data_IF_076227969209
#
_entry.id   IF_076227969209
#
_cell.length_a   1.000
_cell.length_b   1.000
_cell.length_c   1.000
_cell.angle_alpha   90.00
_cell.angle_beta   90.00
_cell.angle_gamma   90.00
#
_symmetry.space_group_name_H-M   'P 1'
#
loop_
_entity.id
_entity.type
_entity.pdbx_description
1 polymer ?
#
# COMPACT_ATOMS: atom_id res chain seq x y z
N UNK A 1 -21.06 -8.24 -21.70
CA UNK A 1 -20.08 -8.99 -20.99
C UNK A 1 -19.72 -10.09 -21.88
N UNK A 2 -18.70 -10.65 -21.83
CA UNK A 2 -18.32 -11.57 -22.11
C UNK A 2 -17.67 -12.63 -20.85
N UNK A 3 -17.29 -13.85 -20.72
CA UNK A 3 -17.02 -14.69 -19.85
C UNK A 3 -15.62 -14.00 -19.42
N UNK A 4 -14.73 -13.55 -20.69
CA UNK A 4 -13.24 -13.05 -20.47
C UNK A 4 -13.28 -11.55 -20.02
N UNK A 5 -14.55 -11.04 -20.37
CA UNK A 5 -14.41 -9.27 -19.61
C UNK A 5 -14.53 -9.74 -17.99
N UNK A 6 -15.55 -10.46 -17.77
CA UNK A 6 -15.62 -10.71 -16.61
C UNK A 6 -14.43 -10.98 -15.62
N UNK A 7 -13.53 -12.13 -15.87
CA UNK A 7 -12.36 -12.44 -15.55
C UNK A 7 -11.11 -11.70 -15.22
N UNK A 8 -10.97 -10.53 -16.57
CA UNK A 8 -10.16 -9.35 -16.73
C UNK A 8 -10.63 -8.51 -15.48
N UNK A 9 -12.03 -8.23 -15.58
CA UNK A 9 -12.58 -7.29 -15.02
C UNK A 9 -12.30 -7.42 -13.14
N UNK A 10 -12.55 -8.84 -12.54
CA UNK A 10 -12.34 -8.88 -11.40
C UNK A 10 -10.87 -8.43 -11.34
N UNK A 11 -9.70 -8.68 -11.72
CA UNK A 11 -8.32 -8.44 -11.51
C UNK A 11 -8.14 -7.15 -11.56
N UNK A 12 -8.80 -6.56 -12.80
CA UNK A 12 -8.78 -5.14 -12.80
C UNK A 12 -9.35 -4.21 -11.59
N UNK A 13 -10.41 -4.53 -11.33
CA UNK A 13 -11.00 -3.85 -9.99
C UNK A 13 -10.22 -4.13 -8.62
N UNK A 14 -9.56 -5.58 -8.11
CA UNK A 14 -8.78 -5.36 -6.97
C UNK A 14 -7.60 -4.42 -7.69
N UNK A 15 -6.76 -4.52 -8.61
CA UNK A 15 -5.34 -4.16 -8.74
C UNK A 15 -5.61 -2.40 -8.58
N UNK A 16 -6.62 -2.02 -9.33
CA UNK A 16 -7.54 -0.67 -9.53
C UNK A 16 -7.50 0.43 -8.37
N UNK A 17 -8.59 -0.75 -7.65
CA UNK A 17 -8.73 0.03 -6.23
C UNK A 17 -7.98 -0.54 -4.93
N UNK A 18 -7.53 -1.47 -4.69
CA UNK A 18 -7.33 -2.27 -3.63
C UNK A 18 -5.73 -2.13 -3.60
N UNK A 19 -5.48 -2.79 -5.05
CA UNK A 19 -3.45 -2.52 -4.55
C UNK A 19 -2.74 -1.65 -5.44
N UNK A 20 -3.26 -1.78 -6.15
CA UNK A 20 -2.06 -0.10 -6.62
C UNK A 20 -2.16 0.85 -5.92
N UNK A 21 -3.18 1.49 -5.27
CA UNK A 21 -2.88 2.35 -4.80
C UNK A 21 -2.44 2.88 -3.66
N UNK A 22 -2.54 1.36 -2.93
CA UNK A 22 -1.97 0.44 -1.54
C UNK A 22 -0.33 0.77 -1.87
N UNK A 23 0.30 0.62 -2.80
CA UNK A 23 1.71 0.46 -3.18
C UNK A 23 1.72 2.08 -3.18
N UNK A 24 1.57 3.31 -3.51
CA UNK A 24 1.72 4.19 -3.61
C UNK A 24 2.81 4.34 -2.23
N UNK A 25 4.30 5.50 -2.14
CA UNK A 25 4.77 5.86 -1.54
C UNK A 25 5.74 4.24 -0.37
N UNK A 26 5.59 3.07 -1.73
CA UNK A 26 6.30 2.36 -0.80
C UNK A 26 8.12 2.94 -1.19
N UNK A 27 8.67 2.45 -0.01
CA UNK A 27 10.05 3.13 -0.09
C UNK A 27 11.16 1.81 0.24
N UNK A 28 12.36 2.15 -0.29
CA UNK A 28 13.63 1.01 -0.19
C UNK A 28 13.32 0.27 1.72
N UNK A 29 12.97 0.66 2.64
CA UNK A 29 13.34 0.36 3.65
C UNK A 29 12.02 -0.32 3.85
N UNK A 30 10.58 0.05 3.79
CA UNK A 30 9.51 -0.84 4.00
C UNK A 30 9.76 -2.24 2.97
N UNK A 31 10.13 -1.71 1.58
CA UNK A 31 10.18 -3.05 0.79
C UNK A 31 10.83 -4.29 1.51
N UNK A 32 12.39 -3.66 2.04
CA UNK A 32 12.85 -4.59 2.13
C UNK A 32 12.91 -5.06 3.99
N UNK A 33 11.95 -4.73 4.47
CA UNK A 33 11.38 -4.79 5.97
C UNK A 33 11.01 -5.95 5.95
N UNK A 34 11.55 -6.86 7.39
CA UNK A 34 11.52 -7.98 7.94
C UNK A 34 10.38 -7.93 9.69
N UNK A 35 9.02 -8.31 9.21
CA UNK A 35 8.28 -8.47 10.16
C UNK A 35 8.66 -9.35 11.45
N UNK A 36 9.37 -10.47 10.94
CA UNK A 36 9.42 -11.49 12.01
C UNK A 36 11.15 -11.97 11.63
N UNK A 37 11.92 -12.10 12.73
CA UNK A 37 12.29 -13.29 12.60
C UNK A 37 12.29 -14.40 11.89
N UNK A 38 13.17 -15.00 10.93
CA UNK A 38 13.64 -16.16 10.15
C UNK A 38 12.21 -16.30 8.69
N UNK A 39 11.98 -15.15 8.82
CA UNK A 39 11.04 -14.98 7.55
C UNK A 39 12.00 -15.42 6.27
N UNK A 40 10.78 -15.48 5.23
CA UNK A 40 11.72 -15.68 4.14
C UNK A 40 11.31 -14.48 3.23
N UNK A 41 12.70 -13.89 2.66
CA UNK A 41 12.57 -12.36 2.39
C UNK A 41 13.62 -12.70 0.73
N UNK A 42 13.85 -11.57 -0.09
CA UNK A 42 15.03 -10.94 -0.82
C UNK A 42 16.24 -10.98 -0.37
N UNK A 43 17.15 -11.77 -0.39
CA UNK A 43 18.23 -11.88 0.37
C UNK A 43 19.44 -11.66 -0.41
N UNK A 44 20.33 -10.44 0.47
CA UNK A 44 21.69 -10.24 -0.73
C UNK A 44 22.24 -11.57 -1.00
N UNK A 45 23.10 -11.08 -1.66
CA UNK A 45 24.28 -12.05 -1.97
C UNK A 45 25.20 -12.42 -0.02
N UNK A 46 25.34 -13.43 -0.07
CA UNK A 46 26.50 -13.85 0.32
C UNK A 46 27.82 -14.05 0.30
N UNK A 47 27.62 -13.82 -0.80
CA UNK A 47 29.63 -13.49 -1.75
C UNK A 47 29.56 -12.14 -2.24
N UNK A 48 30.46 -11.71 -2.42
CA UNK A 48 30.73 -9.88 -2.57
C UNK A 48 30.20 -9.94 -3.84
N UNK A 49 30.40 -11.04 -4.90
CA UNK A 49 30.11 -10.71 -6.74
C UNK A 49 28.91 -11.55 -6.73
N UNK A 50 28.17 -11.84 -5.78
CA UNK A 50 26.69 -12.80 -5.63
C UNK A 50 25.56 -12.27 -6.33
N UNK A 51 24.91 -13.12 -6.79
CA UNK A 51 23.18 -12.49 -7.31
C UNK A 51 22.03 -12.97 -5.99
N UNK A 52 21.44 -11.37 -5.96
CA UNK A 52 20.44 -11.12 -4.86
C UNK A 52 19.56 -12.81 -4.98
N UNK A 53 18.96 -13.11 -4.10
CA UNK A 53 18.43 -14.72 -3.41
C UNK A 53 16.94 -14.50 -3.04
N UNK A 54 15.96 -15.06 -3.80
CA UNK A 54 14.70 -15.32 -3.25
C UNK A 54 14.73 -16.39 -2.39
N UNK A 55 14.50 -16.05 -0.97
CA UNK A 55 14.26 -17.23 -0.37
C UNK A 55 12.88 -18.59 -0.33
N UNK A 56 13.37 -19.20 -0.30
CA UNK A 56 12.16 -20.84 -0.61
C UNK A 56 13.11 -22.20 -0.32
N UNK A 57 12.33 -23.37 -0.17
CA UNK A 57 12.55 -24.22 0.29
C UNK A 57 11.95 -25.33 -0.59
N UNK A 58 12.95 -26.37 -1.53
CA UNK A 58 11.78 -27.24 -2.15
C UNK A 58 12.54 -28.69 -1.45
N UNK A 59 11.30 -29.70 -0.96
CA UNK A 59 10.17 -29.27 -0.88
C UNK A 59 9.70 -28.22 0.26
N UNK A 60 8.83 -27.56 -0.16
CA UNK A 60 8.14 -26.63 0.99
C UNK A 60 7.98 -27.18 2.94
N UNK A 61 8.23 -26.84 3.62
CA UNK A 61 8.18 -27.20 4.63
C UNK A 61 6.64 -27.64 5.36
N UNK A 62 6.41 -28.35 5.73
CA UNK A 62 4.71 -28.15 6.19
C UNK A 62 4.27 -26.95 7.14
N UNK A 63 5.34 -25.99 7.33
CA UNK A 63 5.19 -25.06 8.10
C UNK A 63 5.28 -23.96 7.47
N UNK A 64 5.60 -23.23 5.99
CA UNK A 64 5.81 -22.23 5.21
C UNK A 64 6.31 -20.57 6.59
N UNK A 65 7.13 -20.31 6.61
CA UNK A 65 7.87 -19.05 7.04
C UNK A 65 6.97 -17.98 6.36
N UNK A 66 6.84 -16.54 7.38
CA UNK A 66 6.55 -15.67 6.87
C UNK A 66 7.08 -14.81 6.14
N UNK A 67 6.30 -14.56 4.87
CA UNK A 67 6.95 -13.83 3.43
C UNK A 67 7.13 -12.47 4.18
N UNK A 68 7.79 -12.28 3.35
CA UNK A 68 8.35 -10.27 3.13
C UNK A 68 7.57 -9.34 1.80
N UNK A 69 7.54 -7.90 1.73
CA UNK A 69 6.58 -7.53 0.81
C UNK A 69 7.77 -7.54 -0.20
N UNK A 70 9.31 -7.34 0.16
CA UNK A 70 10.06 -8.16 -1.42
C UNK A 70 9.63 -9.37 -1.70
N UNK A 71 9.25 -10.54 -0.70
CA UNK A 71 9.31 -11.74 -0.83
C UNK A 71 8.07 -11.42 -2.07
N UNK A 72 7.07 -11.08 -1.84
CA UNK A 72 5.83 -11.52 -2.29
C UNK A 72 5.80 -10.66 -3.84
N UNK A 73 6.30 -9.01 -3.50
CA UNK A 73 6.20 -8.54 -4.89
C UNK A 73 6.98 -9.20 -6.44
N UNK A 74 8.42 -9.76 -5.50
CA UNK A 74 8.71 -10.62 -6.58
C UNK A 74 8.46 -12.14 -7.23
N UNK A 75 7.19 -12.63 -6.21
CA UNK A 75 6.85 -14.06 -6.15
C UNK A 75 5.36 -13.27 -6.86
N UNK A 76 4.43 -12.42 -6.91
CA UNK A 76 3.62 -11.86 -7.69
C UNK A 76 3.84 -11.29 -8.78
N UNK A 77 5.31 -10.50 -9.36
CA UNK A 77 5.57 -10.14 -10.52
C UNK A 77 6.63 -10.96 -11.19
N UNK A 78 7.10 -12.06 -11.11
CA UNK A 78 7.91 -13.15 -11.32
C UNK A 78 6.76 -14.16 -11.81
N UNK A 79 6.47 -15.46 -10.49
CA UNK A 79 6.33 -16.72 -10.48
C UNK A 79 4.57 -16.76 -11.17
N UNK A 80 4.26 -15.41 -10.74
CA UNK A 80 2.69 -15.56 -10.68
C UNK A 80 2.65 -15.13 -12.32
N UNK A 81 3.01 -13.45 -12.53
CA UNK A 81 2.02 -13.05 -13.44
C UNK A 81 3.16 -13.46 -15.02
N UNK A 82 4.51 -12.99 -14.51
CA UNK A 82 5.56 -12.40 -15.44
C UNK A 82 5.72 -13.87 -16.56
N UNK A 83 5.92 -14.88 -15.73
CA UNK A 83 6.70 -16.26 -16.15
C UNK A 83 5.49 -16.87 -16.99
N UNK A 84 3.90 -17.04 -16.83
CA UNK A 84 2.44 -17.24 -17.50
C UNK A 84 2.93 -16.27 -18.51
N UNK A 85 2.59 -14.99 -18.43
CA UNK A 85 2.59 -14.13 -18.90
C UNK A 85 2.80 -14.14 -20.90
N UNK A 86 4.90 -14.13 -20.35
CA UNK A 86 5.35 -14.50 -21.26
C UNK A 86 5.44 -15.82 -21.99
N UNK A 87 4.69 -17.10 -21.58
CA UNK A 87 4.68 -18.49 -21.90
C UNK A 87 3.62 -18.50 -23.21
N UNK A 88 2.20 -17.68 -22.47
CA UNK A 88 1.15 -18.14 -23.23
C UNK A 88 0.68 -16.39 -24.10
N UNK A 89 0.75 -15.26 -23.79
CA UNK A 89 0.42 -14.22 -24.11
C UNK A 89 1.47 -13.28 -24.99
N UNK A 90 3.18 -13.31 -24.44
CA UNK A 90 4.06 -12.32 -24.98
C UNK A 90 5.35 -13.22 -25.58
N UNK A 91 5.33 -14.05 -26.70
CA UNK A 91 6.49 -15.29 -26.71
C UNK A 91 7.41 -14.60 -27.49
N UNK A 92 7.23 -13.53 -27.68
CA UNK A 92 8.38 -12.66 -28.52
C UNK A 92 9.27 -11.77 -27.55
N UNK A 93 8.87 -11.59 -26.06
CA UNK A 93 9.63 -10.92 -25.74
C UNK A 93 9.85 -11.22 -24.31
N UNK A 94 11.16 -11.15 -24.17
CA UNK A 94 12.47 -11.19 -22.69
C UNK A 94 13.03 -10.22 -22.79
N UNK A 95 13.40 -9.50 -21.75
CA UNK A 95 14.69 -8.70 -21.65
C UNK A 95 15.54 -8.45 -22.45
N UNK A 96 16.06 -7.94 -23.03
CA UNK A 96 17.09 -7.85 -24.11
C UNK A 96 16.61 -8.03 -26.03
N UNK A 97 15.29 -8.61 -25.61
CA UNK A 97 14.80 -8.64 -27.33
C UNK A 97 14.77 -10.28 -27.43
N UNK A 98 15.46 -11.22 -26.99
CA UNK A 98 15.45 -12.57 -27.54
C UNK A 98 13.93 -13.44 -27.64
N UNK A 99 14.02 -13.96 -28.83
CA UNK A 99 13.10 -14.69 -28.91
C UNK A 99 12.55 -15.81 -28.10
N UNK A 100 11.64 -16.15 -27.24
CA UNK A 100 10.92 -17.16 -26.07
C UNK A 100 10.80 -18.58 -27.29
N UNK A 101 11.58 -19.46 -27.07
CA UNK A 101 11.69 -20.69 -27.41
C UNK A 101 10.62 -21.49 -27.38
N UNK A 102 9.74 -22.34 -28.54
CA UNK A 102 9.04 -23.30 -28.85
C UNK A 102 8.29 -23.97 -27.30
N UNK A 103 9.67 -24.36 -26.51
CA UNK A 103 9.47 -25.36 -25.43
C UNK A 103 9.46 -24.83 -24.25
N UNK A 104 9.15 -23.38 -23.92
CA UNK A 104 8.89 -22.30 -22.79
C UNK A 104 7.42 -23.16 -21.83
N UNK A 105 7.61 -23.61 -21.01
CA UNK A 105 6.89 -23.65 -20.18
C UNK A 105 6.54 -22.49 -18.75
N UNK A 106 5.32 -22.63 -18.31
CA UNK A 106 4.41 -21.22 -17.50
C UNK A 106 5.30 -21.27 -16.17
N UNK A 107 6.50 -22.28 -15.48
CA UNK A 107 7.19 -22.14 -14.37
C UNK A 107 9.15 -22.39 -14.99
N UNK A 108 8.78 -21.45 -16.14
CA UNK A 108 10.71 -21.93 -16.70
C UNK A 108 10.89 -20.62 -16.20
N UNK A 109 12.18 -20.66 -15.60
CA UNK A 109 13.39 -19.83 -14.83
C UNK A 109 13.95 -19.25 -15.78
N UNK A 110 14.17 -19.47 -17.02
CA UNK A 110 15.06 -18.76 -18.48
C UNK A 110 14.39 -17.17 -18.81
N UNK A 111 13.15 -17.11 -18.60
CA UNK A 111 12.62 -16.35 -18.90
C UNK A 111 11.65 -15.33 -17.67
N UNK A 112 13.09 -15.08 -16.55
CA UNK A 112 12.60 -14.01 -15.83
C UNK A 112 13.75 -12.76 -15.69
N UNK A 113 13.51 -12.04 -15.76
CA UNK A 113 14.39 -10.80 -15.44
C UNK A 113 15.07 -10.82 -14.54
N UNK A 114 16.99 -11.08 -14.23
CA UNK A 114 17.42 -10.91 -13.51
C UNK A 114 18.32 -9.83 -13.69
N UNK A 115 18.95 -9.19 -12.58
CA UNK A 115 18.40 -9.46 -11.01
C UNK A 115 17.28 -9.44 -10.48
N UNK A 116 16.78 -9.83 -9.40
CA UNK A 116 15.74 -9.28 -8.68
C UNK A 116 15.52 -7.97 -8.74
N UNK A 117 14.53 -7.28 -8.08
CA UNK A 117 14.37 -5.98 -7.86
C UNK A 117 14.86 -5.60 -6.52
N UNK A 118 15.78 -5.00 -6.46
CA UNK A 118 16.40 -5.00 -4.67
C UNK A 118 15.84 -3.31 -4.38
N UNK A 119 15.00 -2.53 -5.03
CA UNK A 119 15.09 -1.08 -4.34
C UNK A 119 13.14 -1.56 -4.93
N UNK A 120 12.38 -0.34 -4.00
CA UNK A 120 10.91 -0.46 -4.49
C UNK A 120 10.99 0.08 -5.45
N UNK A 121 11.39 0.68 -6.18
CA UNK A 121 11.09 1.02 -7.25
C UNK A 121 11.10 0.46 -8.56
N UNK A 122 12.30 -0.46 -8.67
CA UNK A 122 12.11 -1.74 -9.39
C UNK A 122 11.07 -2.70 -9.60
N UNK A 123 10.85 -2.51 -8.15
CA UNK A 123 9.68 -3.80 -7.71
C UNK A 123 8.67 -3.36 -8.03
N UNK A 124 8.25 -1.89 -8.17
CA UNK A 124 7.08 -1.85 -8.79
C UNK A 124 7.02 -1.66 -10.20
N UNK A 125 7.92 -1.10 -10.72
CA UNK A 125 8.04 -1.41 -11.95
C UNK A 125 8.12 -2.61 -12.86
N UNK A 126 8.51 -4.11 -11.79
CA UNK A 126 8.27 -5.10 -12.45
C UNK A 126 6.64 -5.80 -12.14
N UNK A 127 6.20 -5.11 -11.24
CA UNK A 127 4.91 -5.55 -11.01
C UNK A 127 3.98 -4.73 -12.06
N UNK A 128 3.77 -3.33 -12.39
CA UNK A 128 3.23 -3.05 -13.00
C UNK A 128 3.29 -3.51 -14.76
N UNK A 129 4.75 -4.07 -15.36
CA UNK A 129 4.85 -4.40 -16.46
C UNK A 129 4.54 -6.02 -16.16
N UNK A 130 4.58 -6.67 -15.47
CA UNK A 130 4.36 -8.26 -15.26
C UNK A 130 2.81 -8.29 -15.40
N UNK A 131 2.19 -6.99 -14.21
CA UNK A 131 -0.09 -7.08 -14.73
C UNK A 131 -0.22 -6.50 -16.21
N UNK A 132 0.41 -5.61 -16.63
CA UNK A 132 0.24 -5.25 -18.08
C UNK A 132 0.26 -6.38 -19.12
N UNK A 133 1.61 -6.97 -19.14
CA UNK A 133 1.48 -7.96 -19.94
C UNK A 133 0.11 -9.56 -19.71
N UNK A 134 -0.06 -9.03 -18.57
CA UNK A 134 -0.95 -10.53 -18.15
C UNK A 134 -1.67 -9.90 -18.27
N UNK A 135 -2.69 -8.96 -18.11
CA UNK A 135 -4.01 -8.20 -18.20
C UNK A 135 -4.54 -8.27 -19.92
N UNK A 136 -3.41 -7.17 -20.44
CA UNK A 136 -3.54 -7.37 -22.26
C UNK A 136 -3.62 -8.65 -22.75
N UNK A 137 -2.99 -9.95 -22.00
CA UNK A 137 -3.39 -10.99 -23.02
C UNK A 137 -4.48 -12.04 -22.46
N UNK A 138 -5.10 -11.73 -21.33
CA UNK A 138 -6.32 -11.98 -21.03
C UNK A 138 -7.31 -11.50 -21.36
N UNK A 139 -7.14 -9.77 -22.06
CA UNK A 139 -8.45 -9.00 -22.19
C UNK A 139 -7.94 -9.56 -23.73
N UNK A 140 -7.16 -10.23 -24.61
CA UNK A 140 -7.47 -10.47 -25.78
C UNK A 140 -8.12 -11.58 -25.95
N UNK A 141 -8.22 -12.44 -25.17
CA UNK A 141 -9.05 -14.15 -25.36
C UNK A 141 -10.41 -13.54 -25.72
N UNK A 142 -10.73 -14.71 -26.36
CA UNK A 142 -12.08 -14.73 -26.36
C UNK A 142 -12.82 -16.10 -25.83
N UNK A 143 -14.20 -16.43 -25.25
CA UNK A 143 -14.93 -17.57 -24.84
C UNK A 143 -14.55 -18.76 -25.49
N UNK A 144 -13.82 -19.01 -26.88
CA UNK A 144 -13.54 -20.25 -26.98
C UNK A 144 -11.82 -20.38 -27.02
N UNK A 145 -11.13 -19.53 -26.95
CA UNK A 145 -9.75 -19.68 -27.06
C UNK A 145 -9.89 -19.76 -25.12
N UNK A 146 -10.53 -19.29 -24.55
CA UNK A 146 -10.12 -19.19 -22.94
C UNK A 146 -10.59 -20.51 -22.52
N UNK A 147 -11.62 -21.56 -23.21
CA UNK A 147 -11.96 -22.95 -22.84
C UNK A 147 -10.68 -23.62 -23.37
N UNK A 148 -9.96 -23.18 -24.47
CA UNK A 148 -8.97 -24.26 -24.88
C UNK A 148 -8.10 -24.71 -23.40
N UNK A 149 -7.42 -26.42 -23.77
CA UNK A 149 -6.50 -26.73 -22.51
C UNK A 149 -5.38 -25.86 -23.01
N UNK A 150 -4.52 -25.51 -21.90
CA UNK A 150 -2.87 -24.91 -21.56
C UNK A 150 -2.13 -25.57 -22.50
N UNK A 151 -2.10 -26.80 -22.80
CA UNK A 151 -1.41 -27.76 -23.56
C UNK A 151 -0.08 -27.71 -22.93
N UNK A 152 0.75 -28.21 -23.66
CA UNK A 152 2.68 -28.84 -23.13
C UNK A 152 2.73 -27.79 -22.28
N UNK A 153 2.98 -26.54 -22.38
CA UNK A 153 3.38 -25.13 -21.60
C UNK A 153 2.37 -24.91 -20.08
N UNK A 154 1.30 -25.68 -20.01
CA UNK A 154 0.69 -26.12 -18.62
C UNK A 154 1.53 -26.75 -17.78
N UNK A 155 2.48 -27.53 -18.25
CA UNK A 155 2.73 -28.57 -17.79
C UNK A 155 2.16 -29.49 -16.73
N UNK A 156 2.41 -30.09 -15.45
CA UNK A 156 1.31 -30.80 -14.79
C UNK A 156 -0.11 -30.37 -15.14
N UNK A 157 -0.50 -29.34 -15.42
CA UNK A 157 -2.02 -28.53 -16.02
C UNK A 157 -2.43 -28.42 -17.21
N UNK A 158 -1.23 -29.12 -18.04
CA UNK A 158 -1.72 -28.82 -19.50
C UNK A 158 -3.09 -28.88 -20.33
N UNK A 159 -3.79 -30.14 -18.95
CA UNK A 159 -5.61 -30.46 -19.48
C UNK A 159 -6.15 -29.62 -19.02
N UNK A 160 -5.78 -28.10 -17.89
CA UNK A 160 -6.74 -27.32 -17.62
C UNK A 160 -7.07 -26.24 -18.67
N UNK A 161 -8.47 -25.74 -18.09
CA UNK A 161 -8.84 -24.73 -19.66
C UNK A 161 -7.68 -23.14 -19.48
N UNK A 162 -7.93 -22.28 -20.25
CA UNK A 162 -7.04 -20.78 -19.62
C UNK A 162 -7.81 -20.46 -19.32
N UNK A 163 -8.85 -20.13 -18.93
CA UNK A 163 -9.81 -19.81 -17.99
C UNK A 163 -9.76 -20.40 -16.29
N UNK A 164 -9.20 -21.46 -16.33
CA UNK A 164 -8.74 -22.04 -15.00
C UNK A 164 -7.78 -21.48 -14.35
N UNK A 165 -6.42 -21.26 -15.18
CA UNK A 165 -5.20 -20.40 -15.33
C UNK A 165 -5.75 -19.11 -14.88
N UNK A 166 -6.47 -18.01 -15.47
CA UNK A 166 -6.63 -17.22 -15.42
C UNK A 166 -7.25 -16.79 -14.09
N UNK A 167 -8.22 -17.97 -13.62
CA UNK A 167 -9.10 -18.11 -11.81
C UNK A 167 -7.70 -18.33 -10.93
N UNK A 168 -6.77 -19.17 -11.33
CA UNK A 168 -5.82 -19.06 -9.90
C UNK A 168 -5.08 -18.06 -9.73
N UNK A 169 -4.60 -16.99 -11.17
CA UNK A 169 -4.08 -16.29 -11.28
C UNK A 169 -4.05 -14.95 -10.56
N UNK A 170 -5.53 -14.69 -11.15
CA UNK A 170 -6.66 -13.38 -9.94
C UNK A 170 -6.44 -13.82 -8.61
N UNK A 171 -6.99 -15.01 -8.16
CA UNK A 171 -6.53 -15.60 -6.99
C UNK A 171 -5.48 -15.11 -6.25
N UNK A 172 -4.17 -15.88 -6.63
CA UNK A 172 -2.73 -15.54 -6.44
C UNK A 172 -2.21 -14.35 -6.01
N UNK A 173 -2.80 -13.18 -7.14
CA UNK A 173 -2.27 -11.52 -7.28
C UNK A 173 -3.24 -10.85 -6.00
N UNK A 174 -4.41 -11.58 -6.02
CA UNK A 174 -5.67 -11.14 -4.63
C UNK A 174 -5.13 -11.46 -3.40
N UNK A 175 -4.91 -13.04 -3.17
CA UNK A 175 -4.18 -13.18 -1.88
C UNK A 175 -2.81 -12.44 -1.64
N UNK A 176 -1.59 -12.44 -2.32
CA UNK A 176 -0.42 -12.05 -1.65
C UNK A 176 -0.36 -10.43 -2.08
N UNK A 177 -1.29 -10.33 -3.13
CA UNK A 177 -1.66 -8.59 -2.68
C UNK A 177 -2.43 -7.92 -1.69
N UNK A 178 -3.38 -8.56 -1.18
CA UNK A 178 -3.66 -8.60 0.36
C UNK A 178 -2.59 -8.40 1.53
N UNK A 179 -2.15 -9.51 1.38
CA UNK A 179 -0.92 -9.68 2.17
C UNK A 179 -0.03 -8.61 2.31
N UNK A 180 0.06 -8.14 1.82
CA UNK A 180 1.36 -6.80 0.71
C UNK A 180 0.96 -5.60 1.63
N UNK A 181 -0.52 -5.03 1.05
CA UNK A 181 -1.38 -4.26 1.97
C UNK A 181 -1.20 -4.17 3.78
N UNK A 182 -1.46 -5.36 4.37
CA UNK A 182 -1.17 -5.54 5.33
C UNK A 182 0.05 -5.39 6.15
N UNK A 183 1.40 -6.25 5.55
CA UNK A 183 1.80 -5.56 5.75
C UNK A 183 3.02 -4.36 5.64
N UNK A 184 2.37 -3.59 4.76
CA UNK A 184 2.76 -2.35 4.80
C UNK A 184 1.85 -1.25 6.17
N UNK A 185 0.61 -1.95 6.08
CA UNK A 185 -0.33 -1.52 7.78
C UNK A 185 0.96 -1.83 9.04
N UNK A 186 1.48 -2.89 9.02
CA UNK A 186 2.10 -3.40 10.23
C UNK A 186 3.55 -2.59 10.08
N UNK A 187 3.96 -2.63 9.41
CA UNK A 187 5.36 -1.41 9.05
C UNK A 187 5.44 0.00 9.57
N UNK A 188 4.13 0.60 9.45
CA UNK A 188 3.96 1.80 9.39
C UNK A 188 3.48 1.79 10.78
N UNK A 189 2.42 0.92 11.49
CA UNK A 189 2.14 0.90 12.97
C UNK A 189 3.76 0.27 13.81
N UNK A 190 4.69 -0.62 13.20
CA UNK A 190 5.75 -0.86 13.43
C UNK A 190 6.78 0.54 14.13
N UNK A 191 6.53 1.71 12.70
CA UNK A 191 7.38 2.60 13.12
C UNK A 191 6.73 3.90 13.72
N UNK A 192 5.37 3.84 13.45
CA UNK A 192 4.49 4.65 14.50
C UNK A 192 5.39 4.07 15.83
N UNK A 193 5.29 2.66 16.61
CA UNK A 193 5.70 2.77 18.07
C UNK A 193 7.31 2.66 18.36
N UNK A 194 7.58 2.87 17.82
CA UNK A 194 9.47 3.33 17.47
C UNK A 194 9.49 4.64 17.37
N UNK A 195 8.41 5.67 16.64
CA UNK A 195 8.80 7.10 16.60
C UNK A 195 8.34 7.69 17.85
N UNK A 196 9.59 8.41 18.81
CA UNK A 196 8.68 8.80 20.57
C UNK A 196 8.23 10.00 20.10
N UNK A 197 8.12 10.96 18.96
CA UNK A 197 7.26 11.95 18.76
C UNK A 197 5.55 11.31 18.76
N UNK A 198 5.33 10.23 17.69
CA UNK A 198 3.89 9.45 17.75
C UNK A 198 3.36 9.31 18.77
N UNK A 199 4.31 8.23 19.97
CA UNK A 199 4.25 7.65 20.85
C UNK A 199 3.99 8.54 22.40
N UNK A 200 4.66 9.84 22.38
CA UNK A 200 4.23 11.14 22.98
C UNK A 200 2.71 11.57 22.63
N UNK A 201 2.36 12.37 21.07
CA UNK A 201 1.42 12.68 20.70
C UNK A 201 0.39 11.27 21.46
N UNK A 202 0.35 9.72 21.29
CA UNK A 202 -0.85 9.32 20.90
C UNK A 202 -0.63 8.88 23.13
N UNK A 203 0.18 9.36 23.66
CA UNK A 203 -0.46 9.27 25.63
C UNK A 203 -0.72 10.50 25.59
N UNK A 204 -0.65 11.60 25.13
CA UNK A 204 -1.20 13.09 25.34
C UNK A 204 0.13 13.30 26.06
N UNK A 205 1.25 13.29 25.64
CA UNK A 205 2.39 14.16 26.35
C UNK A 205 2.28 14.83 26.17
N UNK A 206 2.26 16.45 26.24
CA UNK A 206 2.44 17.57 25.59
C UNK A 206 3.72 17.98 25.92
N UNK A 207 4.07 17.67 27.37
CA UNK A 207 5.17 18.21 27.64
C UNK A 207 6.49 17.66 26.95
N UNK A 208 6.38 16.43 26.70
CA UNK A 208 7.42 15.51 25.62
C UNK A 208 7.41 16.09 24.13
N UNK A 209 6.04 16.16 23.81
CA UNK A 209 5.94 16.98 22.66
C UNK A 209 6.81 18.18 21.92
N UNK A 210 6.31 18.74 23.35
CA UNK A 210 7.65 20.03 23.01
C UNK A 210 8.44 20.07 22.84
N UNK A 211 9.33 19.07 23.32
CA UNK A 211 10.75 18.69 23.85
C UNK A 211 10.91 17.81 22.90
N UNK A 212 10.28 17.05 22.33
CA UNK A 212 10.57 16.28 20.86
C UNK A 212 10.93 16.97 19.68
N UNK A 213 9.62 18.14 19.36
CA UNK A 213 9.31 19.24 18.16
C UNK A 213 10.49 20.17 18.39
N UNK A 214 10.37 20.79 19.64
CA UNK A 214 11.78 21.79 19.29
C UNK A 214 12.96 21.76 19.52
N UNK A 215 13.55 20.17 18.99
CA UNK A 215 14.46 19.84 19.12
C UNK A 215 15.21 20.01 17.88
N UNK A 216 14.98 20.28 16.93
CA UNK A 216 15.64 20.40 15.41
C UNK A 216 15.89 19.22 14.80
N UNK A 217 15.56 18.21 15.25
CA UNK A 217 16.37 16.87 14.92
C UNK A 217 15.25 15.49 14.92
N UNK A 218 14.51 15.05 13.57
CA UNK A 218 13.74 14.08 13.21
C UNK A 218 12.31 14.65 13.69
N UNK A 219 11.54 14.91 12.58
CA UNK A 219 10.27 14.91 12.34
C UNK A 219 9.73 15.58 11.42
N UNK A 220 10.59 16.70 10.84
CA UNK A 220 10.39 17.63 9.35
C UNK A 220 10.09 16.71 7.90
N UNK A 221 10.26 15.41 8.22
CA UNK A 221 10.13 14.43 7.35
C UNK A 221 8.25 14.18 7.49
N UNK A 222 7.82 14.39 6.57
CA UNK A 222 6.42 14.79 6.61
C UNK A 222 6.06 13.14 6.78
N UNK A 223 5.60 13.18 8.33
CA UNK A 223 4.07 12.44 8.91
C UNK A 223 3.42 12.54 8.25
N UNK A 224 3.24 10.80 7.27
CA UNK A 224 2.11 10.62 6.60
C UNK A 224 0.71 10.53 7.63
N UNK A 225 0.92 10.46 8.79
CA UNK A 225 0.02 10.62 9.90
C UNK A 225 -0.29 12.03 10.67
N UNK A 226 -2.16 12.28 10.15
CA UNK A 226 -2.15 14.12 10.51
C UNK A 226 -1.96 13.76 12.22
N UNK A 227 -0.88 13.85 12.69
CA UNK A 227 -0.73 13.94 14.17
C UNK A 227 -2.03 14.96 14.56
N UNK A 228 -1.96 16.35 14.23
CA UNK A 228 -2.84 17.22 14.64
C UNK A 228 -3.96 16.49 14.75
N UNK A 229 -4.93 15.91 13.76
CA UNK A 229 -5.94 15.68 13.87
C UNK A 229 -6.10 14.37 14.68
N UNK A 230 -5.74 13.69 14.59
CA UNK A 230 -5.22 12.42 15.82
C UNK A 230 -5.20 12.45 17.33
N UNK A 231 -4.65 13.75 17.16
CA UNK A 231 -4.01 14.28 19.09
C UNK A 231 -5.63 15.34 19.33
N UNK A 232 -6.09 15.88 18.46
CA UNK A 232 -7.52 16.33 18.43
C UNK A 232 -8.81 15.38 18.97
N UNK A 233 -8.51 14.29 17.88
CA UNK A 233 -9.61 13.03 17.92
C UNK A 233 -9.79 12.61 19.46
N UNK A 234 -8.43 12.73 20.05
CA UNK A 234 -7.93 11.95 21.37
C UNK A 234 -8.45 12.78 22.25
N UNK A 235 -8.60 13.98 21.94
CA UNK A 235 -8.88 14.94 23.08
C UNK A 235 -7.63 15.93 24.05
N UNK A 236 -6.74 15.53 22.95
CA UNK A 236 -5.13 15.76 24.11
C UNK A 236 -4.86 17.14 23.04
N UNK A 237 -5.63 18.15 24.17
CA UNK A 237 -5.55 19.92 23.63
C UNK A 237 -4.35 20.41 23.82
N UNK A 238 -3.12 19.93 24.67
CA UNK A 238 -2.20 20.58 25.18
C UNK A 238 -0.95 19.32 24.21
N UNK A 239 -0.95 18.43 23.91
CA UNK A 239 -0.84 18.25 22.36
C UNK A 239 -0.97 18.61 21.26
N UNK A 240 -1.88 18.62 20.75
CA UNK A 240 -2.51 20.06 19.77
C UNK A 240 -2.05 21.25 20.04
N UNK A 241 -1.76 22.09 20.85
CA UNK A 241 -1.11 23.31 21.40
C UNK A 241 0.26 22.89 20.69
N UNK A 242 0.97 22.32 21.61
CA UNK A 242 2.34 22.10 20.76
C UNK A 242 2.22 21.41 19.49
N UNK A 243 1.58 20.65 19.00
CA UNK A 243 1.81 20.05 17.52
C UNK A 243 1.93 21.71 16.75
N UNK A 244 0.53 22.68 16.90
CA UNK A 244 0.33 23.38 16.02
C UNK A 244 1.57 24.56 15.97
N UNK A 245 2.00 24.76 17.71
CA UNK A 245 3.51 25.98 17.64
C UNK A 245 4.35 25.71 16.67
N UNK A 246 4.86 24.42 16.72
CA UNK A 246 6.10 23.51 16.09
C UNK A 246 5.64 23.38 14.29
N UNK A 247 4.53 23.89 13.54
CA UNK A 247 4.23 23.99 12.18
C UNK A 247 3.73 23.12 11.84
N UNK A 248 3.28 21.85 12.66
CA UNK A 248 2.71 20.58 12.18
C UNK A 248 1.08 21.07 11.25
N UNK A 249 1.10 20.03 10.16
CA UNK A 249 -0.16 20.44 9.48
C UNK A 249 -1.59 20.17 10.50
N UNK A 250 -2.35 21.50 10.21
CA UNK A 250 -3.45 21.67 10.77
C UNK A 250 -4.69 20.77 10.05
N UNK A 251 -4.54 20.48 8.86
CA UNK A 251 -5.37 19.89 7.82
C UNK A 251 -5.22 18.82 7.08
N UNK A 252 -4.49 18.10 7.79
CA UNK A 252 -4.08 16.73 7.42
C UNK A 252 -5.85 15.78 8.07
N UNK A 253 -6.06 14.35 7.48
CA UNK A 253 -6.30 13.32 7.54
C UNK A 253 -7.67 13.52 7.18
N UNK A 254 -8.47 12.74 6.96
CA UNK A 254 -9.97 12.27 6.35
C UNK A 254 -10.91 13.41 7.74
N UNK A 255 -10.78 13.04 8.53
CA UNK A 255 -11.04 13.73 9.41
C UNK A 255 -10.44 14.76 9.84
N UNK A 256 -10.90 16.24 9.94
CA UNK A 256 -9.63 17.62 10.18
C UNK A 256 -9.58 17.63 11.30
N UNK A 257 -8.69 18.20 12.56
CA UNK A 257 -8.13 18.21 13.55
C UNK A 257 -9.52 19.34 14.18
N UNK A 258 -10.03 20.47 13.24
CA UNK A 258 -10.92 21.31 13.57
C UNK A 258 -12.49 20.84 13.82
N UNK A 259 -12.80 19.93 13.15
CA UNK A 259 -14.09 19.08 13.01
C UNK A 259 -13.99 18.36 14.64
N UNK A 260 -12.27 17.75 15.26
CA UNK A 260 -12.92 17.44 16.47
C UNK A 260 -12.89 18.18 17.75
N UNK A 261 -12.27 19.06 17.44
CA UNK A 261 -12.07 20.56 18.25
C UNK A 261 -13.20 21.31 18.38
N UNK A 262 -14.36 21.62 17.39
CA UNK A 262 -15.71 21.52 17.32
C UNK A 262 -17.08 20.85 17.56
N UNK A 263 -16.82 19.72 17.73
CA UNK A 263 -17.52 19.06 18.45
C UNK A 263 -16.97 18.63 20.11
N UNK A 264 -16.44 18.47 20.36
CA UNK A 264 -15.85 19.02 21.67
C UNK A 264 -16.23 20.35 22.21
N UNK A 265 -16.21 21.32 21.51
CA UNK A 265 -16.67 22.64 22.00
C UNK A 265 -15.45 23.14 22.56
N UNK A 266 -13.98 23.01 22.35
CA UNK A 266 -12.93 23.81 22.41
C UNK A 266 -12.69 24.91 21.93
N UNK A 267 -13.43 25.66 22.03
CA UNK A 267 -13.30 27.25 21.36
C UNK A 267 -11.50 27.76 21.29
N UNK A 268 -11.13 27.42 22.39
CA UNK A 268 -9.97 28.18 22.45
C UNK A 268 -9.08 27.38 21.28
N UNK A 269 -8.67 26.15 21.19
CA UNK A 269 -8.70 25.47 20.06
C UNK A 269 -8.87 25.24 18.63
N UNK A 270 -10.18 25.64 18.90
CA UNK A 270 -10.83 25.91 17.33
C UNK A 270 -10.04 27.44 16.97
N UNK A 271 -9.97 28.42 17.64
CA UNK A 271 -9.70 29.59 17.62
C UNK A 271 -7.59 29.38 16.94
N UNK A 272 -7.34 28.46 17.77
CA UNK A 272 -5.47 28.54 17.74
C UNK A 272 -5.80 27.77 16.42
N UNK A 273 -6.62 26.55 16.06
CA UNK A 273 -6.18 26.44 14.29
C UNK A 273 -6.43 26.82 13.31
N UNK A 274 -7.80 27.76 13.23
CA UNK A 274 -7.96 28.67 12.32
C UNK A 274 -6.93 29.93 12.67
N UNK A 275 -6.44 30.03 13.35
CA UNK A 275 -4.58 31.20 13.18
C UNK A 275 -3.73 30.27 12.61
N UNK A 276 -3.52 29.14 12.56
CA UNK A 276 -2.68 28.28 12.22
C UNK A 276 -3.00 28.14 10.79
N UNK A 277 -3.91 28.51 10.13
CA UNK A 277 -4.43 28.35 8.36
C UNK A 277 -5.99 26.65 8.28
N UNK A 278 -6.31 26.54 9.51
CA UNK A 278 -7.69 25.16 9.39
C UNK A 278 -8.15 25.69 8.46
N UNK A 279 -8.75 24.80 7.54
CA UNK A 279 -9.75 24.99 6.85
C UNK A 279 -10.92 24.69 7.09
N UNK A 280 -11.80 26.17 7.54
CA UNK A 280 -12.91 26.00 8.19
C UNK A 280 -14.38 25.69 7.42
N UNK A 281 -14.03 24.98 6.00
CA UNK A 281 -15.25 24.91 4.96
C UNK A 281 -14.96 23.73 4.77
N UNK A 282 -13.18 22.78 5.29
CA UNK A 282 -13.12 21.14 5.11
C UNK A 282 -14.16 20.46 5.45
N UNK A 283 -15.16 19.62 4.17
CA UNK A 283 -15.99 18.46 5.01
C UNK A 283 -15.31 16.79 4.52
N UNK A 284 -16.17 16.57 6.15
CA UNK A 284 -15.66 15.18 6.41
C UNK A 284 -16.50 14.27 5.97
N UNK A 285 -15.78 12.87 5.54
CA UNK A 285 -16.52 11.80 4.30
C UNK A 285 -17.54 11.31 5.03
N UNK A 286 -17.92 11.11 6.15
CA UNK A 286 -18.67 10.18 7.37
C UNK A 286 -19.92 11.31 7.35
N UNK A 287 -20.21 12.61 7.97
CA UNK A 287 -21.13 13.57 7.91
C UNK A 287 -21.62 14.67 6.40
N UNK A 288 -20.31 14.54 5.85
CA UNK A 288 -20.20 15.61 4.62
C UNK A 288 -20.78 17.04 5.47
N UNK A 289 -20.21 16.86 6.79
CA UNK A 289 -20.84 18.58 7.30
C UNK A 289 -18.91 18.98 7.44
N UNK A 290 -19.15 20.26 7.19
CA UNK A 290 -18.55 21.47 7.98
C UNK A 290 -18.03 21.18 9.03
N UNK A 291 -16.69 21.87 9.74
CA UNK A 291 -16.46 22.03 11.48
C UNK A 291 -17.63 22.92 12.68
N UNK A 292 -17.92 23.71 11.67
CA UNK A 292 -19.40 24.79 12.13
C UNK A 292 -20.82 23.39 12.09
N UNK A 293 -21.08 22.73 11.01
CA UNK A 293 -22.04 21.69 11.48
C UNK A 293 -21.91 20.66 12.69
N UNK A 294 -20.60 20.30 12.89
CA UNK A 294 -20.55 19.06 13.93
C UNK A 294 -20.59 20.00 15.26
N UNK A 295 -20.25 21.36 15.49
CA UNK A 295 -20.29 21.82 16.74
C UNK A 295 -21.77 22.17 17.03
N UNK A 296 -22.55 22.46 15.56
CA UNK A 296 -23.92 22.28 15.85
C UNK A 296 -24.54 21.20 15.94
N UNK A 297 -24.44 20.29 15.61
CA UNK A 297 -24.78 18.89 15.96
C UNK A 297 -24.34 18.69 17.34
N UNK A 298 -22.92 18.60 17.91
CA UNK A 298 -23.36 18.60 19.16
C UNK A 298 -23.40 19.31 20.66
N UNK A 299 -24.28 20.51 19.85
CA UNK A 299 -24.83 21.52 20.71
C UNK A 299 -23.87 22.71 21.09
N UNK A 300 -22.64 23.10 20.59
CA UNK A 300 -21.45 24.13 20.55
C UNK A 300 -22.00 25.28 20.21
N UNK A 301 -23.04 25.86 20.00
CA UNK A 301 -23.60 27.34 19.36
C UNK A 301 -22.65 28.06 18.99
N UNK A 302 -21.46 28.25 20.31
CA UNK A 302 -20.77 29.53 20.24
C UNK A 302 -19.47 29.08 19.58
N UNK A 303 -19.09 27.98 19.25
CA UNK A 303 -17.92 27.31 18.52
C UNK A 303 -18.93 27.49 17.04
N UNK A 304 -19.71 27.17 16.58
CA UNK A 304 -20.24 26.91 15.50
C UNK A 304 -20.34 28.96 14.90
N UNK A 305 -20.83 29.28 15.92
CA UNK A 305 -21.12 30.89 15.25
C UNK A 305 -19.49 31.70 15.03
N UNK A 306 -18.90 31.33 16.04
CA UNK A 306 -17.08 31.85 15.53
C UNK A 306 -16.69 31.00 14.57
N UNK A 307 -16.96 30.16 14.02
CA UNK A 307 -16.54 29.03 12.59
C UNK A 307 -17.11 29.65 11.45
N UNK A 308 -18.55 30.36 11.40
CA UNK A 308 -19.19 30.99 10.36
C UNK A 308 -19.02 32.23 10.28
N UNK A 309 -18.07 32.51 11.25
CA UNK A 309 -17.72 34.23 11.15
C UNK A 309 -16.32 34.22 10.16
N UNK A 310 -16.02 33.39 10.99
CA UNK A 310 -14.24 33.23 10.01
C UNK A 310 -14.21 32.09 8.50
N UNK A 311 -15.42 31.06 8.68
CA UNK A 311 -16.03 30.77 6.68
C UNK A 311 -16.19 31.54 5.68
N UNK A 312 -15.77 30.70 4.57
CA UNK A 312 -16.16 31.66 3.65
C UNK A 312 -16.96 31.02 2.88
#
# INVERSE_FOLDING_TARGET
MTWTEDLAGQLDFYWTFHLRPRLAGLTDDEYLWEPVDGGWSLRPPRERDGAWVLDGLEPEPPIPPVTTIAWRVVHIGRDVLGKRARAFFAPDSVPGGVPVPDDVVMYDDRYWPEPPPTTAADALELLERAYGLWRDGVAALDDETSRRPLGPKGGPYAADPMAALVLHVNREVMAHGAEICLLRDLYRAHRDREDPLVVAVLRGDGAEVERLAGGGGAGAGATVRPLVAEAAGLRHWDVVRALVRHGFDVNGGVTGALHYAAAAGALDVVRLLVEHGADTDAVDDRFQLPPAGWADYYGHGEVATYLRSVGG
#
